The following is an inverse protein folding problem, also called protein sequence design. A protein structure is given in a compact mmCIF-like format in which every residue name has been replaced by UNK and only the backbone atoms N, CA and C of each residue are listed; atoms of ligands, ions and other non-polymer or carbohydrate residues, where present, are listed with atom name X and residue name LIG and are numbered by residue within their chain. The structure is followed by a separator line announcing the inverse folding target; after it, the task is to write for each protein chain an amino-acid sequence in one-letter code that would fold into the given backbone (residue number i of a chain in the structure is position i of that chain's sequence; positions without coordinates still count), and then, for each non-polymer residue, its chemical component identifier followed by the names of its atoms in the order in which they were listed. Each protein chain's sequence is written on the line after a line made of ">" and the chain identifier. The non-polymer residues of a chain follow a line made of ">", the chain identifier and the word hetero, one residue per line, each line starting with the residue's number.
data_IF_365899393704
#
_entry.id   IF_365899393704
#
_cell.length_a   1.000
_cell.length_b   1.000
_cell.length_c   1.000
_cell.angle_alpha   90.00
_cell.angle_beta   90.00
_cell.angle_gamma   90.00
#
_symmetry.space_group_name_H-M   'P 1'
#
loop_
_entity.id
_entity.type
_entity.pdbx_description
1 polymer ?
#
# COMPACT_ATOMS: atom_id res chain seq x y z
N UNK A 1 -15.63 -12.72 -10.36
CA UNK A 1 -13.95 -13.98 -11.24
C UNK A 1 -13.10 -13.37 -12.71
N UNK A 2 -12.04 -13.95 -12.23
CA UNK A 2 -10.85 -13.19 -13.43
C UNK A 2 -10.85 -14.54 -14.26
N UNK A 3 -10.87 -13.80 -15.59
CA UNK A 3 -10.60 -15.09 -17.21
C UNK A 3 -9.69 -14.70 -17.27
N UNK A 4 -8.82 -15.13 -18.06
CA UNK A 4 -7.66 -15.14 -19.34
C UNK A 4 -7.52 -16.54 -20.24
N UNK A 5 -7.83 -15.66 -21.48
CA UNK A 5 -7.83 -15.99 -22.30
C UNK A 5 -6.21 -17.18 -22.83
N UNK A 6 -6.16 -18.40 -23.03
CA UNK A 6 -5.02 -19.15 -23.85
C UNK A 6 -4.54 -17.96 -25.12
N UNK A 7 -3.32 -17.77 -25.19
CA UNK A 7 -3.01 -17.43 -26.45
C UNK A 7 -1.67 -18.25 -26.48
N UNK A 8 -1.23 -19.03 -27.73
CA UNK A 8 -0.15 -19.89 -28.21
C UNK A 8 1.04 -18.82 -28.04
N UNK A 9 1.20 -17.89 -27.98
CA UNK A 9 2.53 -16.76 -27.89
C UNK A 9 2.90 -16.88 -26.62
N UNK A 10 1.92 -16.96 -25.75
CA UNK A 10 2.17 -16.45 -24.37
C UNK A 10 2.64 -17.66 -23.45
N UNK A 11 4.33 -17.92 -23.18
CA UNK A 11 4.78 -18.33 -22.27
C UNK A 11 4.05 -18.68 -20.67
N UNK A 12 3.42 -17.87 -19.93
CA UNK A 12 3.06 -17.86 -18.90
C UNK A 12 2.15 -17.21 -18.97
N UNK A 13 1.01 -17.50 -18.21
CA UNK A 13 -0.03 -17.39 -17.47
C UNK A 13 -0.53 -16.00 -16.14
N UNK A 14 -0.52 -15.19 -16.73
CA UNK A 14 -0.75 -14.42 -15.23
C UNK A 14 -1.44 -14.55 -14.25
N UNK A 15 -2.67 -15.33 -14.85
CA UNK A 15 -3.60 -15.74 -13.74
C UNK A 15 -3.32 -17.45 -12.60
N UNK A 16 -2.18 -18.03 -13.98
CA UNK A 16 -1.49 -18.83 -13.17
C UNK A 16 -0.70 -18.57 -11.89
N UNK A 17 -0.01 -17.64 -12.18
CA UNK A 17 0.83 -17.03 -11.11
C UNK A 17 -0.01 -16.48 -10.01
N UNK A 18 -0.82 -15.71 -10.05
CA UNK A 18 -2.01 -15.50 -9.15
C UNK A 18 -2.74 -16.62 -8.38
N UNK A 19 -3.14 -17.39 -9.11
CA UNK A 19 -3.57 -18.66 -8.59
C UNK A 19 -2.01 -19.28 -7.63
N UNK A 20 -1.17 -19.15 -8.08
CA UNK A 20 -0.17 -20.13 -7.36
C UNK A 20 0.25 -19.23 -5.80
N UNK A 21 0.46 -18.00 -6.13
CA UNK A 21 0.17 -16.91 -5.07
C UNK A 21 -0.93 -17.51 -3.86
N UNK A 22 -1.68 -17.03 -4.30
CA UNK A 22 -3.13 -17.25 -3.45
C UNK A 22 -3.50 -18.61 -2.63
N UNK A 23 -2.75 -19.21 -3.30
CA UNK A 23 -3.00 -21.00 -3.11
C UNK A 23 -1.92 -21.25 -1.30
N UNK A 24 -0.78 -20.37 -1.87
CA UNK A 24 0.35 -20.41 -0.92
C UNK A 24 0.28 -19.50 0.69
N UNK A 25 -0.04 -18.27 0.13
CA UNK A 25 -0.76 -17.58 0.93
C UNK A 25 -2.27 -17.59 2.17
N UNK A 26 -2.72 -17.99 1.37
CA UNK A 26 -4.29 -18.39 2.13
C UNK A 26 -4.35 -19.21 3.33
N UNK A 27 -3.01 -19.80 3.59
CA UNK A 27 -3.05 -20.87 4.85
C UNK A 27 -2.72 -20.42 6.11
N UNK A 28 -2.06 -18.81 6.52
CA UNK A 28 -1.44 -18.66 7.32
C UNK A 28 -1.97 -17.65 8.63
N UNK A 29 -2.89 -16.93 8.08
CA UNK A 29 -3.33 -16.27 9.26
C UNK A 29 -4.90 -15.92 9.48
N UNK A 30 -4.96 -15.56 10.74
CA UNK A 30 -6.66 -15.65 11.15
C UNK A 30 -7.04 -14.16 10.41
N UNK A 31 -6.35 -13.13 10.38
CA UNK A 31 -6.57 -11.70 9.31
C UNK A 31 -5.77 -11.68 8.17
N UNK A 32 -6.20 -12.49 6.92
CA UNK A 32 -5.31 -12.48 5.59
C UNK A 32 -5.52 -11.44 5.18
N UNK A 33 -3.99 -10.86 4.66
CA UNK A 33 -4.60 -9.43 3.66
C UNK A 33 -4.95 -10.51 2.01
N UNK A 34 -5.08 -11.19 2.10
CA UNK A 34 -5.38 -11.82 0.77
C UNK A 34 -6.56 -12.57 0.41
N UNK A 35 -6.75 -12.55 -1.15
CA UNK A 35 -8.85 -13.25 -0.76
C UNK A 35 -8.48 -14.91 -1.24
N UNK A 36 -9.85 -15.85 -0.52
CA UNK A 36 -9.69 -17.06 -0.72
C UNK A 36 -9.83 -17.05 -2.11
N UNK A 37 -9.54 -18.68 -2.32
CA UNK A 37 -9.91 -18.89 -3.80
C UNK A 37 -11.28 -19.73 -3.60
N UNK A 38 -12.34 -19.48 -4.30
CA UNK A 38 -13.09 -19.95 -4.34
C UNK A 38 -13.65 -21.66 -5.71
N UNK A 39 -13.04 -20.94 -6.54
CA UNK A 39 -13.17 -22.23 -7.69
C UNK A 39 -11.98 -21.63 -8.68
N UNK A 40 -11.36 -22.54 -9.10
CA UNK A 40 -10.14 -22.35 -10.55
C UNK A 40 -10.61 -23.21 -11.55
N UNK A 41 -10.45 -23.39 -12.61
CA UNK A 41 -10.25 -24.23 -13.74
C UNK A 41 -9.63 -23.65 -15.22
N UNK A 42 -9.53 -24.58 -15.61
CA UNK A 42 -8.94 -24.84 -17.13
C UNK A 42 -9.68 -25.35 -17.90
N UNK A 43 -10.70 -24.36 -18.97
CA UNK A 43 -11.45 -24.87 -20.46
C UNK A 43 -10.29 -24.90 -21.21
N UNK A 44 -11.02 -25.23 -22.58
CA UNK A 44 -10.35 -25.34 -23.73
C UNK A 44 -9.59 -24.12 -24.38
N UNK A 45 -10.30 -23.05 -24.06
CA UNK A 45 -10.06 -21.79 -24.63
C UNK A 45 -9.19 -20.76 -23.61
N UNK A 46 -9.55 -20.92 -22.32
CA UNK A 46 -9.49 -20.22 -21.20
C UNK A 46 -9.20 -20.83 -19.73
N UNK A 47 -8.52 -20.04 -19.27
CA UNK A 47 -7.70 -20.01 -17.34
C UNK A 47 -9.07 -19.51 -16.82
N UNK A 48 -10.10 -19.45 -15.80
CA UNK A 48 -10.78 -18.87 -14.74
C UNK A 48 -10.17 -18.85 -13.52
N UNK A 49 -10.12 -17.91 -12.58
CA UNK A 49 -10.35 -18.06 -11.05
C UNK A 49 -11.75 -17.35 -10.25
N UNK A 50 -12.02 -17.93 -9.66
CA UNK A 50 -13.01 -17.34 -8.63
C UNK A 50 -12.47 -17.39 -7.81
N UNK A 51 -12.96 -15.73 -7.02
CA UNK A 51 -11.98 -15.90 -5.53
C UNK A 51 -13.30 -15.29 -5.18
N UNK A 52 -12.94 -14.78 -3.23
CA UNK A 52 -13.66 -13.92 -2.62
C UNK A 52 -13.88 -12.73 -3.06
N UNK A 53 -15.00 -12.33 -3.09
CA UNK A 53 -15.54 -10.90 -3.55
C UNK A 53 -15.17 -9.87 -2.33
N UNK A 54 -14.36 -8.68 -2.46
CA UNK A 54 -14.19 -7.60 -1.46
C UNK A 54 -14.65 -6.31 -2.29
N UNK A 55 -14.60 -5.52 -1.67
CA UNK A 55 -15.43 -3.86 -1.46
C UNK A 55 -14.97 -3.21 -2.70
N UNK A 56 -14.80 -1.75 -2.65
CA UNK A 56 -14.29 -0.63 -3.59
C UNK A 56 -12.32 -0.60 -2.98
N UNK A 57 -11.80 -0.88 -4.61
CA UNK A 57 -10.66 -0.27 -4.49
C UNK A 57 -9.99 0.78 -3.80
N UNK A 58 -8.70 0.70 -2.63
CA UNK A 58 -8.70 2.07 -2.50
C UNK A 58 -8.71 3.21 -3.33
N UNK A 59 -7.81 3.40 -4.71
CA UNK A 59 -8.21 4.03 -5.31
C UNK A 59 -9.73 4.43 -6.16
N UNK A 60 -10.85 4.10 -5.74
CA UNK A 60 -12.34 4.37 -5.97
C UNK A 60 -12.21 4.89 -4.54
N UNK A 61 -12.03 4.25 -3.26
CA UNK A 61 -12.36 5.13 -1.74
C UNK A 61 -11.53 6.40 -2.32
N UNK A 62 -10.81 6.66 -2.29
CA UNK A 62 -10.14 8.14 -2.64
C UNK A 62 -11.05 8.93 -3.27
N UNK A 63 -10.96 8.63 -4.56
CA UNK A 63 -12.31 9.60 -5.31
C UNK A 63 -13.50 9.67 -4.59
N UNK A 64 -13.58 9.73 -3.87
CA UNK A 64 -15.01 10.05 -3.10
C UNK A 64 -15.07 10.65 -1.91
N UNK A 65 -13.81 11.03 -1.42
CA UNK A 65 -12.92 11.85 -0.48
C UNK A 65 -13.24 13.13 -0.76
N UNK A 66 -12.91 14.33 0.24
CA UNK A 66 -12.28 16.04 -0.23
C UNK A 66 -11.55 15.55 -0.50
N UNK A 67 -10.77 16.55 -1.41
CA UNK A 67 -9.78 16.49 -1.75
C UNK A 67 -8.77 15.79 -2.48
N UNK A 68 -9.61 14.13 -2.94
CA UNK A 68 -9.45 12.98 -3.00
C UNK A 68 -8.38 12.12 -2.44
N UNK A 69 -7.97 12.73 -0.95
CA UNK A 69 -7.21 12.05 -0.19
C UNK A 69 -7.86 11.69 1.15
N UNK A 70 -7.25 10.67 2.36
CA UNK A 70 -7.65 10.16 3.14
C UNK A 70 -7.45 11.26 4.11
N UNK A 71 -8.16 11.30 5.18
CA UNK A 71 -7.62 11.71 6.19
C UNK A 71 -6.03 11.19 7.08
N UNK A 72 -5.21 11.77 7.23
CA UNK A 72 -3.88 11.26 8.14
C UNK A 72 -4.14 10.20 9.10
N UNK A 73 -4.81 10.07 9.46
CA UNK A 73 -4.53 9.11 10.72
C UNK A 73 -5.64 7.32 9.75
N UNK A 74 -6.57 7.74 8.65
CA UNK A 74 -6.88 7.24 7.79
C UNK A 74 -5.91 6.64 6.60
N UNK A 75 -5.20 6.97 6.32
CA UNK A 75 -4.11 7.06 5.26
C UNK A 75 -3.17 6.22 6.06
N UNK A 76 -2.56 6.65 7.06
CA UNK A 76 -1.36 6.22 7.43
C UNK A 76 -2.35 4.81 8.36
N UNK A 77 -2.95 4.40 9.14
CA UNK A 77 -3.26 2.99 9.17
C UNK A 77 -3.76 1.85 7.80
N UNK A 78 -4.38 2.66 7.16
CA UNK A 78 -4.28 1.65 5.79
C UNK A 78 -3.02 1.60 5.15
N UNK A 79 -1.92 2.78 5.16
CA UNK A 79 -0.94 2.25 4.60
C UNK A 79 0.15 1.03 5.59
N UNK A 80 -0.14 0.94 6.80
CA UNK A 80 0.15 -0.10 7.56
C UNK A 80 -0.38 -1.15 7.01
N UNK A 81 -1.82 -1.33 6.64
CA UNK A 81 -2.23 -3.06 6.09
C UNK A 81 -1.38 -3.08 4.84
N UNK A 82 -1.68 -2.11 3.70
CA UNK A 82 -0.52 -2.00 2.95
C UNK A 82 0.93 -2.74 2.54
N UNK A 83 1.21 -2.37 3.96
CA UNK A 83 2.57 -2.83 3.87
C UNK A 83 2.43 -4.56 4.81
N UNK A 84 1.90 -4.65 5.48
CA UNK A 84 1.92 -5.68 6.02
C UNK A 84 1.17 -6.75 4.60
N UNK A 85 0.10 -6.59 4.53
CA UNK A 85 0.08 -7.40 3.10
C UNK A 85 1.15 -7.51 2.02
N UNK A 86 2.41 -6.50 1.88
CA UNK A 86 3.59 -6.42 1.19
C UNK A 86 4.86 -6.76 1.78
N UNK A 87 4.63 -7.15 3.35
CA UNK A 87 5.74 -8.07 3.78
C UNK A 87 4.86 -9.56 3.18
N UNK A 88 3.83 -9.90 4.24
CA UNK A 88 3.63 -11.61 4.08
C UNK A 88 3.94 -12.09 2.12
N UNK A 89 3.75 -10.92 1.43
CA UNK A 89 4.09 -11.86 0.17
C UNK A 89 5.41 -11.80 0.12
N UNK A 90 6.65 -10.98 0.81
CA UNK A 90 7.66 -11.48 0.78
C UNK A 90 8.39 -12.20 1.35
N UNK A 91 7.26 -12.64 2.80
CA UNK A 91 8.05 -13.84 3.35
C UNK A 91 7.61 -15.31 2.52
N UNK A 92 6.67 -15.14 1.77
CA UNK A 92 6.69 -15.95 0.52
C UNK A 92 7.56 -16.32 -0.48
N UNK A 93 8.41 -15.46 -0.66
CA UNK A 93 9.96 -15.33 -1.78
C UNK A 93 8.84 -14.64 -2.92
N UNK A 94 7.69 -13.99 -2.82
CA UNK A 94 7.75 -12.98 -4.04
C UNK A 94 7.66 -11.73 -4.06
N UNK A 95 7.54 -10.68 -5.42
CA UNK A 95 7.55 -9.48 -5.31
C UNK A 95 6.39 -8.98 -5.86
N UNK A 96 5.88 -8.08 -5.17
CA UNK A 96 4.16 -7.60 -6.11
C UNK A 96 4.98 -6.93 -7.65
N UNK A 97 5.50 -5.85 -7.93
CA UNK A 97 5.85 -5.16 -8.83
C UNK A 97 4.78 -4.32 -9.27
N UNK A 98 3.57 -3.65 -9.09
CA UNK A 98 2.51 -3.16 -9.33
C UNK A 98 1.88 -2.85 -8.05
N UNK A 99 2.26 -2.35 -6.80
CA UNK A 99 1.74 -1.62 -5.72
C UNK A 99 1.20 -0.17 -6.32
N UNK A 100 -0.22 -0.20 -6.01
CA UNK A 100 -1.00 0.93 -6.48
C UNK A 100 -2.43 0.94 -5.66
N UNK A 101 -2.49 2.33 -4.92
CA UNK A 101 -4.27 2.17 -4.33
C UNK A 101 -5.35 1.50 -5.46
N UNK A 102 -5.12 1.08 -6.90
CA UNK A 102 -6.51 0.54 -7.77
C UNK A 102 -6.01 -1.32 -7.25
N UNK A 103 -5.02 -1.49 -6.71
CA UNK A 103 -4.50 -3.20 -6.31
C UNK A 103 -4.66 -3.52 -4.99
N UNK A 104 -5.69 -2.94 -4.20
CA UNK A 104 -5.82 -2.71 -2.89
C UNK A 104 -6.95 -2.39 -2.92
N UNK A 105 -8.05 -3.20 -2.26
CA UNK A 105 -9.36 -3.25 -1.67
C UNK A 105 -10.03 -3.76 -0.25
N UNK A 106 -10.98 -2.33 0.07
CA UNK A 106 -11.40 -3.40 1.19
C UNK A 106 -12.34 -4.37 1.25
N UNK A 107 -12.62 -4.88 2.02
CA UNK A 107 -13.32 -6.40 2.67
C UNK A 107 -14.73 -5.69 3.21
N UNK A 108 -15.87 -6.77 2.86
CA UNK A 108 -17.03 -6.17 2.90
C UNK A 108 -17.77 -7.17 4.18
N UNK A 109 -18.76 -6.69 4.78
CA UNK A 109 -19.44 -7.22 5.78
C UNK A 109 -18.75 -6.81 7.30
N UNK A 110 -18.59 -7.73 7.51
CA UNK A 110 -17.61 -7.75 9.11
C UNK A 110 -16.33 -7.12 8.70
N UNK A 111 -15.89 -7.61 7.55
CA UNK A 111 -14.15 -7.49 7.03
C UNK A 111 -14.09 -5.84 6.60
N UNK A 112 -15.44 -5.17 6.80
CA UNK A 112 -14.91 -4.26 5.71
C UNK A 112 -13.96 -2.74 5.82
N UNK A 113 -12.84 -3.65 7.07
CA UNK A 113 -11.65 -2.72 7.76
C UNK A 113 -10.78 -3.54 7.81
N UNK A 114 -10.79 -4.17 6.81
CA UNK A 114 -9.34 -5.08 6.33
C UNK A 114 -9.02 -4.81 5.27
N UNK A 115 -7.91 -4.23 4.19
CA UNK A 115 -7.42 -4.25 3.45
C UNK A 115 -6.75 -5.26 2.74
N UNK A 116 -7.15 -5.68 1.40
CA UNK A 116 -6.88 -7.06 0.37
C UNK A 116 -5.81 -6.31 -0.45
N UNK A 117 -4.80 -7.08 -0.53
CA UNK A 117 -3.95 -6.81 -1.69
C UNK A 117 -4.62 -7.55 -2.95
N UNK A 118 -4.54 -7.18 -4.22
CA UNK A 118 -4.91 -8.03 -5.44
C UNK A 118 -3.84 -7.38 -6.43
N UNK A 119 -4.22 -8.42 -7.61
CA UNK A 119 -3.79 -8.94 -8.62
C UNK A 119 -2.42 -9.31 -8.92
N UNK A 120 -2.30 -10.40 -8.63
CA UNK A 120 -0.20 -11.05 -8.67
C UNK A 120 0.20 -11.27 -10.32
N UNK A 121 -0.59 -11.01 -11.24
CA UNK A 121 -0.48 -11.02 -12.41
C UNK A 121 1.18 -10.51 -12.97
N UNK A 122 1.51 -9.92 -12.46
CA UNK A 122 3.27 -9.74 -13.08
C UNK A 122 4.15 -9.75 -11.98
N UNK A 123 3.57 -10.19 -10.70
CA UNK A 123 4.21 -11.08 -9.35
C UNK A 123 5.61 -11.54 -9.97
N UNK A 124 6.79 -12.01 -9.21
CA UNK A 124 7.64 -12.62 -9.32
C UNK A 124 8.72 -13.09 -8.10
N UNK A 125 8.83 -14.21 -8.13
CA UNK A 125 9.02 -15.32 -7.39
C UNK A 125 10.70 -14.93 -7.51
N UNK A 126 11.37 -14.46 -6.53
CA UNK A 126 12.79 -14.06 -5.96
C UNK A 126 13.54 -15.25 -5.25
N UNK A 127 13.02 -16.22 -4.55
CA UNK A 127 13.48 -17.15 -4.04
C UNK A 127 13.81 -18.81 -5.23
N UNK A 128 14.91 -19.12 -5.29
CA UNK A 128 15.13 -20.48 -5.67
C UNK A 128 14.44 -21.24 -4.79
N UNK A 129 14.51 -22.95 -5.24
CA UNK A 129 14.09 -23.76 -4.63
C UNK A 129 14.97 -24.35 -3.31
N UNK A 130 15.66 -23.83 -3.06
CA UNK A 130 16.83 -24.30 -2.22
C UNK A 130 16.19 -22.76 -0.96
N UNK A 131 15.26 -21.86 -1.46
CA UNK A 131 15.02 -21.26 -0.40
C UNK A 131 15.71 -19.73 -0.92
N UNK A 132 16.62 -19.68 -0.98
CA UNK A 132 17.80 -18.64 -1.19
C UNK A 132 17.70 -17.50 -2.90
N UNK A 133 17.86 -15.92 -2.38
CA UNK A 133 17.87 -15.06 -3.28
C UNK A 133 18.17 -15.26 -4.43
N UNK A 134 17.34 -15.42 -5.73
CA UNK A 134 18.44 -15.68 -7.05
C UNK A 134 18.86 -14.44 -7.46
N UNK A 135 20.10 -14.75 -8.23
CA UNK A 135 20.73 -13.68 -8.53
C UNK A 135 20.00 -12.68 -9.58
N UNK A 136 20.67 -11.27 -9.21
CA UNK A 136 19.86 -10.08 -10.10
C UNK A 136 20.02 -10.10 -11.56
N UNK A 137 19.04 -10.03 -12.13
CA UNK A 137 19.46 -10.02 -14.15
C UNK A 137 20.09 -8.43 -13.93
N UNK A 138 20.57 -8.82 -14.89
CA UNK A 138 22.15 -7.15 -15.69
C UNK A 138 21.12 -6.73 -16.00
N UNK A 139 19.68 -7.02 -16.41
CA UNK A 139 18.60 -5.80 -17.00
C UNK A 139 17.48 -6.37 -17.29
N UNK A 140 16.49 -5.52 -17.04
CA UNK A 140 14.82 -5.86 -17.13
C UNK A 140 13.83 -4.94 -17.64
N UNK A 141 13.13 -5.68 -17.95
CA UNK A 141 12.01 -4.66 -18.75
C UNK A 141 11.09 -3.93 -17.48
N UNK A 142 10.88 -2.60 -18.14
CA UNK A 142 9.95 -1.84 -17.06
C UNK A 142 8.80 -2.36 -16.73
N UNK A 143 8.24 -2.57 -15.78
CA UNK A 143 6.64 -3.93 -15.32
C UNK A 143 6.34 -2.81 -14.27
N UNK A 144 5.19 -2.44 -14.28
CA UNK A 144 3.60 -1.89 -13.26
C UNK A 144 3.29 -0.46 -14.07
N UNK A 145 3.54 0.23 -12.97
CA UNK A 145 2.39 1.55 -13.61
C UNK A 145 3.37 2.92 -12.97
N UNK A 146 3.69 3.75 -13.76
CA UNK A 146 4.62 4.36 -13.75
C UNK A 146 4.71 5.29 -12.62
N UNK A 147 3.72 6.01 -12.41
CA UNK A 147 3.21 6.66 -11.30
C UNK A 147 3.76 5.69 -9.90
N UNK A 148 3.83 4.56 -9.66
CA UNK A 148 3.84 4.32 -8.26
C UNK A 148 5.49 2.90 -8.67
N UNK A 149 6.26 3.04 -9.69
CA UNK A 149 7.27 1.81 -9.78
C UNK A 149 8.16 2.40 -9.39
N UNK A 150 9.21 1.74 -8.73
CA UNK A 150 10.43 2.09 -7.63
C UNK A 150 11.37 2.72 -8.82
N UNK A 151 12.45 3.68 -8.60
CA UNK A 151 13.71 3.85 -9.43
C UNK A 151 14.01 2.67 -9.94
N UNK A 152 14.30 1.93 -9.48
CA UNK A 152 14.81 0.48 -10.19
C UNK A 152 14.17 0.10 -11.30
N UNK A 153 12.93 0.29 -11.02
CA UNK A 153 12.17 -0.09 -12.06
C UNK A 153 12.44 0.62 -13.35
N UNK A 154 12.44 2.13 -13.45
CA UNK A 154 12.42 2.99 -13.87
C UNK A 154 13.75 3.20 -14.84
N UNK A 155 14.91 2.65 -14.45
CA UNK A 155 16.16 2.48 -14.60
C UNK A 155 16.32 1.14 -15.14
N UNK A 156 15.44 0.13 -15.22
CA UNK A 156 15.80 -1.29 -15.94
C UNK A 156 16.48 -2.65 -15.14
N UNK A 157 16.72 -1.84 -13.99
CA UNK A 157 17.92 -3.02 -13.02
C UNK A 157 16.66 -3.60 -12.26
N UNK A 158 17.26 -5.29 -11.79
CA UNK A 158 16.04 -5.90 -10.91
C UNK A 158 15.47 -5.28 -9.71
N UNK A 159 14.26 -6.02 -9.52
CA UNK A 159 13.57 -5.37 -8.26
C UNK A 159 13.63 -6.29 -7.28
N UNK A 160 13.90 -5.95 -6.14
CA UNK A 160 13.78 -6.68 -5.16
C UNK A 160 12.47 -6.04 -3.79
N UNK A 161 12.55 -7.05 -2.58
CA UNK A 161 11.27 -6.28 -1.69
C UNK A 161 11.72 -4.86 -1.24
N UNK A 162 12.69 -4.39 -1.19
CA UNK A 162 12.79 -2.81 -1.19
C UNK A 162 12.24 -1.85 -2.01
N UNK A 163 12.07 -2.39 -3.31
CA UNK A 163 11.49 -1.77 -4.65
C UNK A 163 9.90 -1.87 -4.52
N UNK A 164 8.86 -3.01 -3.92
CA UNK A 164 7.34 -2.60 -3.30
C UNK A 164 7.69 -2.02 -2.30
N UNK A 165 8.67 -1.87 -1.29
CA UNK A 165 8.58 -0.46 -0.42
C UNK A 165 8.31 0.42 -0.83
N UNK A 166 9.44 1.02 -1.62
CA UNK A 166 9.41 2.11 -2.57
C UNK A 166 8.10 2.55 -3.01
N UNK A 167 6.81 1.84 -4.14
CA UNK A 167 5.96 1.20 -4.55
C UNK A 167 5.13 1.78 -3.58
N UNK A 168 5.30 1.35 -3.06
CA UNK A 168 4.17 1.25 -1.11
C UNK A 168 4.05 2.69 -0.71
N UNK A 169 5.73 3.43 -0.85
CA UNK A 169 5.38 4.63 -0.44
C UNK A 169 5.07 6.03 -0.74
N UNK A 170 5.40 5.81 -2.07
CA UNK A 170 4.50 6.61 -3.29
C UNK A 170 3.15 5.96 -3.22
N UNK A 171 2.52 5.25 -2.75
CA UNK A 171 1.06 4.55 -2.34
C UNK A 171 0.18 5.77 -1.52
N UNK A 172 1.44 5.75 -0.11
CA UNK A 172 1.20 6.44 0.93
C UNK A 172 0.59 8.09 0.95
N UNK A 173 2.05 8.31 0.27
CA UNK A 173 1.72 9.50 0.05
C UNK A 173 0.68 10.04 -1.06
N UNK A 174 0.16 9.00 -2.13
CA UNK A 174 -1.32 9.24 -2.83
C UNK A 174 -1.81 9.46 -2.11
N UNK A 175 -2.24 8.36 -0.96
CA UNK A 175 -3.48 8.47 -0.19
C UNK A 175 -3.49 9.63 0.58
N UNK A 176 -2.11 10.04 1.45
CA UNK A 176 -2.55 11.18 2.37
C UNK A 176 -2.24 12.74 1.51
N UNK A 177 -1.36 13.17 0.61
CA UNK A 177 -0.85 14.29 0.23
C UNK A 177 -2.21 15.00 -0.60
N UNK A 178 -2.89 16.05 -0.05
CA UNK A 178 -3.69 16.80 -1.14
C UNK A 178 -3.66 17.35 -1.74
N UNK A 179 -2.03 17.38 -2.58
CA UNK A 179 -1.54 17.91 -3.96
C UNK A 179 -1.53 16.42 -4.43
N UNK A 180 -1.28 15.98 -3.92
CA UNK A 180 -0.91 14.17 -4.63
C UNK A 180 0.71 14.27 -5.21
N UNK A 181 0.87 12.99 -5.52
CA UNK A 181 2.60 12.81 -6.22
C UNK A 181 2.79 14.15 -6.88
N UNK A 182 4.16 14.46 -7.06
CA UNK A 182 4.84 15.78 -8.05
C UNK A 182 4.48 15.07 -9.30
N UNK A 183 4.75 14.14 -9.43
CA UNK A 183 4.60 13.62 -10.66
C UNK A 183 2.75 12.97 -10.92
N UNK A 184 1.87 12.94 -10.49
CA UNK A 184 0.62 12.63 -10.66
C UNK A 184 0.13 13.03 -11.71
N UNK A 185 0.63 14.17 -13.01
CA UNK A 185 0.08 14.08 -14.23
C UNK A 185 0.95 14.39 -15.59
N UNK A 186 2.37 13.50 -14.88
CA UNK A 186 2.85 12.97 -15.56
C UNK A 186 2.66 11.98 -16.46
N UNK A 187 2.83 11.65 -17.73
CA UNK A 187 2.55 10.10 -18.29
C UNK A 187 3.53 9.98 -19.07
N UNK A 188 5.36 10.75 -19.24
CA UNK A 188 6.61 10.76 -19.62
C UNK A 188 7.26 9.97 -18.25
N UNK A 189 8.26 8.68 -19.13
CA UNK A 189 8.36 7.63 -18.10
C UNK A 189 9.68 8.65 -17.77
N UNK A 190 10.74 9.03 -18.54
CA UNK A 190 11.89 9.72 -18.09
C UNK A 190 11.85 10.63 -17.15
N UNK A 191 10.85 12.24 -17.15
CA UNK A 191 10.04 12.81 -16.72
C UNK A 191 9.85 12.67 -14.99
N UNK A 192 8.61 11.40 -15.11
CA UNK A 192 8.35 10.81 -13.61
C UNK A 192 9.45 10.35 -13.06
N UNK A 193 10.82 9.78 -13.91
CA UNK A 193 12.30 9.11 -12.74
C UNK A 193 13.04 10.62 -12.62
N UNK A 194 13.09 11.74 -13.06
CA UNK A 194 13.40 12.94 -12.59
C UNK A 194 12.96 13.38 -11.59
N UNK A 195 11.63 13.52 -11.41
CA UNK A 195 10.66 14.33 -10.56
C UNK A 195 10.98 13.38 -9.36
N UNK A 196 10.96 12.24 -9.18
CA UNK A 196 11.35 10.64 -8.21
C UNK A 196 12.46 11.21 -7.49
N UNK A 197 13.36 11.32 -8.15
CA UNK A 197 14.72 11.67 -7.55
C UNK A 197 15.04 13.07 -7.39
N UNK A 198 14.29 14.42 -7.38
CA UNK A 198 14.95 15.53 -7.56
C UNK A 198 13.13 15.50 -5.95
N UNK A 199 12.44 14.77 -5.61
CA UNK A 199 12.21 14.78 -4.38
C UNK A 199 12.49 14.35 -3.24
N UNK A 200 13.65 13.56 -3.40
CA UNK A 200 14.81 13.40 -2.76
C UNK A 200 16.03 14.16 -2.56
N UNK A 201 16.08 15.21 -3.00
CA UNK A 201 16.76 16.01 -2.89
C UNK A 201 15.90 17.64 -2.68
N UNK A 202 16.18 18.67 -4.12
CA UNK A 202 15.53 20.02 -4.05
C UNK A 202 13.90 20.08 -3.68
N UNK A 203 13.35 19.20 -4.28
CA UNK A 203 12.09 19.16 -4.00
C UNK A 203 10.99 18.21 -2.66
N UNK A 204 12.13 18.26 -1.77
CA UNK A 204 11.45 17.14 -0.63
C UNK A 204 10.48 17.73 -0.02
N UNK A 205 10.29 19.64 0.24
CA UNK A 205 9.47 19.95 1.24
C UNK A 205 8.29 19.88 0.28
N UNK A 206 8.12 20.19 -1.30
CA UNK A 206 7.26 20.24 -2.09
C UNK A 206 6.41 19.08 -2.01
N UNK A 207 7.20 17.74 -1.85
CA UNK A 207 6.52 16.41 -1.81
C UNK A 207 6.07 16.36 -0.86
N UNK A 208 6.11 17.03 0.27
CA UNK A 208 5.68 16.63 1.91
C UNK A 208 4.83 18.00 2.33
N UNK A 209 4.11 18.89 1.41
CA UNK A 209 3.31 19.94 1.89
C UNK A 209 1.92 19.79 2.43
N UNK A 210 1.91 20.23 3.30
CA UNK A 210 0.91 20.22 4.58
C UNK A 210 0.50 18.29 5.99
N UNK A 211 2.10 17.99 5.51
CA UNK A 211 2.25 16.82 5.87
C UNK A 211 2.50 17.30 7.81
N UNK A 212 2.49 16.41 8.66
CA UNK A 212 2.56 16.95 10.17
C UNK A 212 3.77 16.14 10.47
N UNK A 213 3.94 14.72 9.34
CA UNK A 213 5.24 13.81 9.97
C UNK A 213 6.23 13.44 8.41
N UNK A 214 6.82 14.57 8.37
CA UNK A 214 7.44 14.97 7.68
C UNK A 214 8.73 14.16 7.77
N UNK A 215 9.31 14.43 9.38
CA UNK A 215 10.36 13.53 9.52
C UNK A 215 10.11 11.96 9.45
N UNK A 216 9.42 11.64 9.97
CA UNK A 216 9.25 9.93 9.75
C UNK A 216 9.24 9.78 8.45
N UNK A 217 8.27 10.36 7.78
CA UNK A 217 8.15 9.83 6.32
C UNK A 217 9.46 10.08 5.08
N UNK A 218 10.56 11.06 5.79
CA UNK A 218 11.62 11.01 5.17
C UNK A 218 12.95 9.99 5.59
N UNK A 219 12.97 9.88 6.83
CA UNK A 219 13.52 8.78 7.24
C UNK A 219 13.18 7.49 7.07
N UNK A 220 11.50 6.97 6.48
CA UNK A 220 11.18 5.91 6.18
C UNK A 220 11.96 5.92 4.38
N UNK A 221 11.97 7.27 3.66
CA UNK A 221 12.18 6.92 2.65
C UNK A 221 14.19 6.80 1.95
N UNK A 222 14.49 7.55 3.18
CA UNK A 222 15.89 7.27 3.09
C UNK A 222 16.45 6.19 4.11
N UNK A 223 15.80 5.39 4.43
CA UNK A 223 15.86 3.94 5.16
C UNK A 223 15.63 2.97 4.26
N UNK A 224 14.37 3.24 2.71
CA UNK A 224 14.52 2.51 1.60
C UNK A 224 15.35 2.62 0.22
N UNK A 225 16.00 3.69 0.43
CA UNK A 225 17.08 3.92 -0.60
C UNK A 225 18.63 3.24 -0.01
N UNK A 226 18.60 3.41 1.50
CA UNK A 226 19.72 2.82 2.01
C UNK A 226 20.04 1.47 1.60
N UNK A 227 18.97 0.45 0.75
CA UNK A 227 18.92 -0.99 0.95
C UNK A 227 18.99 -1.17 -0.62
N UNK A 228 19.92 -2.13 -0.71
CA UNK A 228 20.43 -2.79 -2.02
C UNK A 228 19.23 -4.23 -2.25
N UNK A 229 19.38 -4.58 -3.55
CA UNK A 229 18.52 -5.95 -4.01
C UNK A 229 18.31 -7.25 -3.04
N UNK A 230 19.83 -7.55 -2.72
CA UNK A 230 20.06 -8.63 -1.65
C UNK A 230 18.99 -8.22 -0.09
N UNK A 231 19.27 -6.92 0.53
CA UNK A 231 19.10 -6.69 1.68
C UNK A 231 17.65 -6.87 2.43
N UNK A 232 17.71 -7.72 3.42
CA UNK A 232 16.35 -7.73 3.75
C UNK A 232 16.10 -6.37 4.88
N UNK A 233 14.57 -6.38 4.61
CA UNK A 233 13.98 -4.58 4.69
C UNK A 233 13.41 -5.20 6.03
N UNK A 234 13.68 -4.30 6.70
CA UNK A 234 13.05 -4.21 8.39
C UNK A 234 11.43 -3.30 8.39
N UNK A 235 10.82 -4.12 8.41
CA UNK A 235 9.62 -3.87 8.28
C UNK A 235 9.10 -3.23 9.80
N UNK A 236 9.99 -3.93 10.76
CA UNK A 236 9.34 -3.22 12.35
C UNK A 236 9.85 -1.72 12.79
N UNK A 237 10.84 -1.56 11.31
CA UNK A 237 11.06 -0.10 11.53
C UNK A 237 10.34 0.79 11.03
N UNK A 238 10.05 0.52 9.52
CA UNK A 238 9.14 1.43 8.96
C UNK A 238 7.48 1.18 9.83
N UNK A 239 7.20 0.07 10.09
CA UNK A 239 6.11 0.31 10.93
C UNK A 239 5.88 1.30 12.30
N UNK A 240 6.84 1.21 13.19
CA UNK A 240 7.54 2.37 14.39
C UNK A 240 7.47 4.03 13.57
N UNK A 241 7.72 4.14 12.10
CA UNK A 241 7.65 5.62 12.50
C UNK A 241 6.28 6.05 11.62
N UNK A 242 5.84 4.82 10.74
CA UNK A 242 4.43 5.32 10.02
C UNK A 242 3.06 5.14 11.82
N UNK A 243 3.48 4.27 12.67
CA UNK A 243 2.79 4.14 13.49
C UNK A 243 3.43 5.45 14.79
N UNK A 244 3.21 6.72 13.64
CA UNK A 244 2.97 7.96 14.51
C UNK A 244 2.13 8.16 16.16
N UNK A 245 2.79 7.56 17.21
CA UNK A 245 2.39 7.84 18.24
C UNK A 245 0.86 8.67 18.64
N UNK A 246 -0.17 7.94 18.68
CA UNK A 246 -1.66 8.94 18.40
C UNK A 246 -1.03 10.10 19.18
N UNK A 247 -1.28 11.34 18.83
CA UNK A 247 -1.44 12.43 19.50
C UNK A 247 -2.36 12.51 20.33
N UNK A 248 -1.77 12.21 21.78
CA UNK A 248 -2.90 11.32 22.57
C UNK A 248 -4.17 12.29 23.15
N UNK A 249 -5.12 11.54 22.31
CA UNK A 249 -6.49 11.87 22.71
C UNK A 249 -6.55 11.04 24.08
N UNK A 250 -6.16 12.29 24.81
CA UNK A 250 -6.12 11.99 26.70
C UNK A 250 -8.06 12.22 26.03
N UNK A 251 -8.82 10.87 26.40
CA UNK A 251 -10.20 10.60 26.69
C UNK A 251 -10.42 11.34 27.79
N UNK A 252 -10.79 11.96 28.50
CA UNK A 252 -10.97 12.54 29.98
C UNK A 252 -12.51 12.34 30.16
N UNK A 253 -13.15 11.80 30.78
CA UNK A 253 -14.56 11.21 31.45
C UNK A 253 -15.09 12.67 32.32
N UNK A 254 -15.80 13.32 31.49
CA UNK A 254 -16.25 14.58 32.64
C UNK A 254 -17.95 14.03 32.91
N UNK A 255 -17.97 13.91 34.13
CA UNK A 255 -19.80 13.81 34.32
C UNK A 255 -20.53 12.39 33.39
N UNK A 256 -19.80 11.41 33.40
CA UNK A 256 -20.07 10.10 32.43
C UNK A 256 -20.29 10.48 30.91
N UNK A 257 -19.93 11.65 30.39
CA UNK A 257 -19.33 11.84 29.19
C UNK A 257 -18.14 12.22 28.64
N UNK A 258 -17.72 11.43 27.36
CA UNK A 258 -16.48 10.70 26.57
C UNK A 258 -16.09 12.43 26.37
N UNK A 259 -15.06 13.26 26.17
CA UNK A 259 -14.06 14.39 26.08
C UNK A 259 -12.88 14.25 25.60
N UNK A 260 -12.96 13.92 23.96
CA UNK A 260 -11.46 13.61 23.18
C UNK A 260 -11.17 15.51 23.11
N UNK A 261 -9.74 15.57 24.14
CA UNK A 261 -8.98 16.28 24.38
C UNK A 261 -7.35 16.49 23.29
N UNK A 262 -7.70 17.56 21.93
CA UNK A 262 -6.69 17.32 21.27
C UNK A 262 -5.52 17.97 22.18
N UNK A 263 -4.60 17.33 22.27
CA UNK A 263 -3.29 17.98 22.80
C UNK A 263 -2.03 19.07 21.53
N UNK A 264 -3.08 19.97 21.39
CA UNK A 264 -2.08 20.94 20.80
C UNK A 264 -1.07 21.65 22.06
N UNK A 265 0.58 21.15 21.99
CA UNK A 265 1.55 22.14 22.33
C UNK A 265 0.85 23.44 21.91
N UNK A 266 0.08 24.44 22.36
CA UNK A 266 -0.14 25.71 22.79
C UNK A 266 -1.12 25.81 23.24
N UNK A 267 -1.34 26.63 24.45
CA UNK A 267 -2.60 26.94 25.38
C UNK A 267 -3.47 28.12 24.51
N UNK A 268 -4.56 27.41 24.29
CA UNK A 268 -5.83 27.94 24.52
C UNK A 268 -6.63 26.55 23.79
N UNK A 269 -7.48 26.13 25.00
CA UNK A 269 -8.41 25.02 25.21
C UNK A 269 -9.52 25.59 24.46
N UNK A 270 -9.85 25.29 23.63
CA UNK A 270 -11.15 25.30 22.20
C UNK A 270 -12.06 24.42 23.50
N UNK A 271 -13.13 24.79 23.97
CA UNK A 271 -14.21 24.24 24.46
C UNK A 271 -15.24 24.09 23.23
N UNK A 272 -15.38 23.04 22.86
CA UNK A 272 -16.50 23.07 21.55
C UNK A 272 -18.10 23.06 22.53
N UNK A 273 -18.76 24.19 21.92
CA UNK A 273 -20.24 24.28 22.44
C UNK A 273 -20.75 23.12 21.78
N UNK A 274 -21.86 22.25 22.92
CA UNK A 274 -23.00 21.74 22.92
C UNK A 274 -23.45 21.24 21.69
N UNK A 275 -23.74 22.26 20.83
CA UNK A 275 -24.35 22.62 19.77
C UNK A 275 -24.08 21.74 18.44
N UNK A 276 -22.81 21.11 18.24
CA UNK A 276 -22.11 20.81 17.38
C UNK A 276 -22.22 18.86 17.53
N UNK A 277 -22.32 18.49 18.48
CA UNK A 277 -22.63 17.44 18.82
C UNK A 277 -23.50 16.16 18.87
N UNK A 278 -24.83 16.97 17.99
CA UNK A 278 -25.92 16.62 18.28
C UNK A 278 -25.90 15.83 16.74
N UNK A 279 -25.29 16.02 15.96
CA UNK A 279 -24.95 15.21 14.54
C UNK A 279 -24.15 14.14 13.91
N UNK A 280 -23.33 13.88 14.94
CA UNK A 280 -22.68 12.48 15.16
C UNK A 280 -22.46 11.38 15.48
N UNK A 281 -23.83 10.91 14.89
CA UNK A 281 -23.96 9.20 15.66
C UNK A 281 -22.98 8.67 15.48
N UNK A 282 -22.08 8.35 16.66
CA UNK A 282 -20.77 7.45 17.24
C UNK A 282 -21.76 6.39 17.67
N UNK A 283 -21.75 5.32 16.93
CA UNK A 283 -21.97 3.99 17.30
C UNK A 283 -21.03 3.07 18.26
N UNK A 284 -20.66 3.44 19.93
CA UNK A 284 -19.41 2.88 20.19
C UNK A 284 -20.29 1.09 20.47
N UNK A 285 -19.63 0.21 19.73
CA UNK A 285 -19.98 -1.10 20.57
C UNK A 285 -18.43 -1.53 21.12
N UNK A 286 -19.16 -1.80 22.47
CA UNK A 286 -17.77 -2.34 23.58
C UNK A 286 -16.94 -3.34 23.18
#
# INVERSE_FOLDING_TARGET
>A
MKVEKKLQSRRHSKLKMEIAILKLVSAERTQSHFTTIIDRGKKETFFFLVMQLVGRSLANLKMTRPLRVFSMSTGLGVGIQCLEACEDLHKYGFIHRDLKPANYACGLGEKKRVVYILDFGIARKILNSKGELKAPRQTVRFKGTIRFASIACHTNIEMGPKDDCESWFYLLLDLIVARGLLWKSVCDKDAVLKLKKDMRQEKKNAAFEGIKCVEELCKIMEYIDSLQYQDRVDYDYIYKLVELKPCRLRTIVVDGRVVLLVNEQNSNALVLKEQELNEAHFTVVG
#
